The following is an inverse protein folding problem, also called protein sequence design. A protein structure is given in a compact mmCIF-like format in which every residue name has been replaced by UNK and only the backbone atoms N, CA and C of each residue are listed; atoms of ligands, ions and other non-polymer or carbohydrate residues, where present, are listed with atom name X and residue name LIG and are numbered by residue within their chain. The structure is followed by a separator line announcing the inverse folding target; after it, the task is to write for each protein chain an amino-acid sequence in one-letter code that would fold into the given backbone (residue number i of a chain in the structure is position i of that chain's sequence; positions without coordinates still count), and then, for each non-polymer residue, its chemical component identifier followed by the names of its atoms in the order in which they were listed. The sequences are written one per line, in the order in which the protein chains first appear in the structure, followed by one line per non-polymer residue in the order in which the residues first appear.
data_IF_379498247542
#
_entry.id   IF_379498247542
#
_cell.length_a   1.000
_cell.length_b   1.000
_cell.length_c   1.000
_cell.angle_alpha   90.00
_cell.angle_beta   90.00
_cell.angle_gamma   90.00
#
_symmetry.space_group_name_H-M   'P 1'
#
loop_
_entity.id
_entity.type
_entity.pdbx_description
1 polymer ?
#
# COMPACT_ATOMS: atom_id res chain seq x y z
N UNK A 1 5.59 -22.05 22.42
CA UNK A 1 4.81 -21.77 21.02
C UNK A 1 5.63 -20.82 20.33
N UNK A 2 6.04 -21.07 19.02
CA UNK A 2 6.89 -20.51 18.32
C UNK A 2 5.91 -19.56 17.53
N UNK A 3 6.14 -18.16 17.86
CA UNK A 3 5.56 -17.18 16.56
C UNK A 3 6.29 -17.11 15.29
N UNK A 4 5.67 -17.87 14.19
CA UNK A 4 6.23 -18.13 12.80
C UNK A 4 6.94 -16.49 12.58
N UNK A 5 8.23 -17.00 12.63
CA UNK A 5 9.67 -15.94 12.17
C UNK A 5 9.15 -16.26 10.62
N UNK A 6 8.32 -15.48 9.91
CA UNK A 6 8.16 -15.50 8.45
C UNK A 6 9.06 -13.88 7.87
N UNK A 7 10.20 -14.15 8.40
CA UNK A 7 11.38 -13.42 8.18
C UNK A 7 10.92 -12.98 6.39
N UNK A 8 9.86 -12.22 6.06
CA UNK A 8 10.22 -11.64 4.31
C UNK A 8 11.29 -11.14 4.48
N UNK A 9 11.74 -11.92 3.67
CA UNK A 9 13.63 -11.41 3.16
C UNK A 9 13.06 -10.17 2.45
N UNK A 10 13.08 -8.86 3.07
CA UNK A 10 13.13 -7.95 1.88
C UNK A 10 14.47 -7.22 1.01
N UNK A 11 14.33 -7.51 -0.10
CA UNK A 11 15.60 -7.06 -0.62
C UNK A 11 15.55 -5.38 -0.80
N UNK A 12 16.78 -4.86 -0.84
CA UNK A 12 17.51 -3.79 -0.53
C UNK A 12 16.41 -2.75 -0.94
N UNK A 13 15.97 -3.26 -2.17
CA UNK A 13 15.01 -2.09 -3.11
C UNK A 13 13.39 -1.84 -2.17
N UNK A 14 13.50 -2.77 -1.72
CA UNK A 14 11.88 -3.53 -0.82
C UNK A 14 11.76 -2.21 0.71
N UNK A 15 13.21 -1.47 1.19
CA UNK A 15 13.09 -0.75 2.09
C UNK A 15 12.86 0.59 1.70
N UNK A 16 11.27 0.40 1.79
CA UNK A 16 10.54 2.17 1.25
C UNK A 16 11.29 3.19 1.98
N UNK A 17 11.54 2.77 3.54
CA UNK A 17 11.71 3.44 4.47
C UNK A 17 13.04 3.73 5.30
N UNK A 18 13.60 4.41 5.61
CA UNK A 18 15.39 4.53 6.22
C UNK A 18 15.41 2.77 7.13
N UNK A 19 16.79 2.22 6.99
CA UNK A 19 16.53 1.31 8.15
C UNK A 19 17.07 1.47 9.29
N UNK A 20 15.77 0.73 10.01
CA UNK A 20 15.20 1.07 11.30
C UNK A 20 14.11 2.28 11.60
N UNK A 21 13.57 2.09 10.75
CA UNK A 21 12.93 3.18 10.79
C UNK A 21 10.99 2.56 11.17
N UNK A 22 10.32 2.30 11.96
CA UNK A 22 8.97 1.64 12.06
C UNK A 22 7.75 2.78 11.32
N UNK A 23 7.81 3.58 10.38
CA UNK A 23 6.88 4.63 10.22
C UNK A 23 7.06 5.93 10.53
N UNK A 24 6.13 6.71 9.91
CA UNK A 24 6.21 8.04 10.90
C UNK A 24 4.85 8.43 11.28
N UNK A 25 4.55 9.22 12.25
CA UNK A 25 3.08 9.50 12.76
C UNK A 25 2.47 10.96 12.88
N UNK A 26 1.74 10.92 12.53
CA UNK A 26 1.38 12.84 12.89
C UNK A 26 0.14 12.72 13.17
N UNK A 27 -0.31 13.81 14.00
CA UNK A 27 -1.83 14.26 14.87
C UNK A 27 -2.18 15.69 14.69
N UNK A 28 -3.25 15.65 13.91
CA UNK A 28 -3.71 17.35 13.65
C UNK A 28 -4.46 17.32 15.07
N UNK A 29 -3.93 18.47 15.67
CA UNK A 29 -4.59 19.16 16.67
C UNK A 29 -5.61 19.57 16.79
N UNK A 30 -6.27 20.07 15.51
CA UNK A 30 -7.57 20.58 15.75
C UNK A 30 -8.89 19.48 15.48
N UNK A 31 -8.54 18.64 14.97
CA UNK A 31 -9.89 17.35 14.54
C UNK A 31 -9.43 16.48 15.76
N UNK A 32 -7.80 15.88 16.15
CA UNK A 32 -7.98 14.86 17.55
C UNK A 32 -7.36 13.71 15.92
N UNK A 33 -7.20 13.68 14.92
CA UNK A 33 -7.03 12.26 13.99
C UNK A 33 -5.58 12.41 14.05
N UNK A 34 -5.37 10.69 13.62
CA UNK A 34 -3.67 10.82 14.29
C UNK A 34 -3.90 9.71 12.77
N UNK A 35 -2.40 10.47 11.71
CA UNK A 35 -2.15 9.63 10.30
C UNK A 35 -0.66 8.83 10.99
N UNK A 36 -0.97 7.66 10.43
CA UNK A 36 0.14 6.30 10.59
C UNK A 36 0.85 5.80 9.25
N UNK A 37 1.64 6.23 9.41
CA UNK A 37 2.55 5.81 7.89
C UNK A 37 3.75 4.97 7.90
N UNK A 38 3.29 3.58 7.48
CA UNK A 38 3.76 2.43 7.78
C UNK A 38 4.23 1.54 6.18
N UNK A 39 4.70 0.78 6.49
CA UNK A 39 5.34 -0.15 4.69
C UNK A 39 4.35 -0.89 4.57
N UNK A 40 3.21 -1.26 5.49
CA UNK A 40 2.06 -2.00 5.74
C UNK A 40 1.53 -1.60 6.62
N UNK A 41 0.31 -2.08 6.52
CA UNK A 41 -0.95 -2.30 7.39
C UNK A 41 -0.73 -2.73 8.63
N UNK A 42 -0.67 -2.10 9.88
CA UNK A 42 -0.57 -3.19 11.18
C UNK A 42 -2.01 -4.41 11.47
N UNK A 43 -3.30 -3.67 10.96
CA UNK A 43 -4.16 -4.84 10.87
C UNK A 43 -3.98 -5.32 10.22
N UNK A 44 -4.69 -7.31 10.10
CA UNK A 44 -3.97 -8.16 9.14
C UNK A 44 -5.00 -7.99 8.70
N UNK A 45 -6.57 -7.74 8.72
CA UNK A 45 -7.28 -7.88 7.64
C UNK A 45 -7.32 -6.63 6.57
N UNK A 46 -6.99 -5.40 7.34
CA UNK A 46 -6.48 -4.27 5.91
C UNK A 46 -5.70 -4.71 5.29
N UNK A 47 -4.36 -5.03 5.97
CA UNK A 47 -3.33 -6.02 4.95
C UNK A 47 -3.74 -6.37 4.03
N UNK A 48 -4.60 -7.76 4.46
CA UNK A 48 -4.92 -8.76 3.52
C UNK A 48 -5.52 -7.82 2.13
N UNK A 49 -6.86 -6.73 2.47
CA UNK A 49 -7.44 -5.80 1.80
C UNK A 49 -6.62 -5.34 1.25
N UNK A 50 -5.72 -4.47 1.19
CA UNK A 50 -4.90 -3.72 0.62
C UNK A 50 -3.67 -4.12 -0.34
N UNK A 51 -3.01 -5.54 0.01
CA UNK A 51 -2.89 -6.40 -0.34
C UNK A 51 -3.20 -6.28 -2.05
N UNK A 52 -4.75 -7.04 -1.68
CA UNK A 52 -5.46 -7.58 -3.41
C UNK A 52 -6.02 -6.01 -4.10
N UNK A 53 -6.19 -5.63 -3.29
CA UNK A 53 -6.53 -4.17 -3.58
C UNK A 53 -4.54 -3.86 -5.25
N UNK A 54 -4.09 -3.61 -3.98
CA UNK A 54 -2.62 -3.18 -4.86
C UNK A 54 -2.45 -3.84 -6.13
N UNK A 55 -2.84 -5.63 -6.41
CA UNK A 55 -2.34 -6.74 -7.38
C UNK A 55 -3.28 -6.38 -8.43
N UNK A 56 -4.49 -6.23 -7.85
CA UNK A 56 -5.05 -5.55 -8.89
C UNK A 56 -5.31 -4.49 -9.81
N UNK A 57 -4.71 -3.38 -9.06
CA UNK A 57 -4.55 -2.22 -9.62
C UNK A 57 -2.97 -1.96 -10.84
N UNK A 58 -2.34 -2.87 -10.00
CA UNK A 58 -1.68 -3.40 -11.15
C UNK A 58 -1.34 -4.20 -12.28
N UNK A 59 -2.07 -5.05 -12.09
CA UNK A 59 -2.85 -5.98 -12.89
C UNK A 59 -3.35 -5.17 -14.07
N UNK A 60 -2.53 -5.59 -15.65
CA UNK A 60 -2.94 -4.13 -16.29
C UNK A 60 -4.67 -4.58 -17.15
N UNK A 61 -5.22 -5.22 -16.63
CA UNK A 61 -6.63 -5.63 -17.01
C UNK A 61 -7.52 -4.37 -17.26
N UNK A 62 -7.15 -3.08 -16.70
CA UNK A 62 -7.89 -2.05 -16.07
C UNK A 62 -8.08 -0.52 -16.99
N UNK A 63 -7.15 -0.36 -17.89
CA UNK A 63 -7.17 1.08 -18.43
C UNK A 63 -6.73 0.68 -19.71
N UNK A 64 -7.74 1.12 -21.05
CA UNK A 64 -7.67 1.52 -21.94
C UNK A 64 -6.55 3.18 -22.33
N UNK A 65 -4.64 2.68 -22.39
CA UNK A 65 -4.39 3.83 -22.39
C UNK A 65 -3.52 3.23 -20.62
N UNK A 66 -2.49 3.55 -20.72
CA UNK A 66 -1.76 3.12 -19.82
C UNK A 66 -1.45 4.22 -18.33
N UNK A 67 -2.26 5.26 -18.58
CA UNK A 67 -2.30 6.35 -17.39
C UNK A 67 -3.44 6.47 -17.38
N UNK A 68 -4.06 7.30 -16.15
CA UNK A 68 -5.26 7.61 -15.63
C UNK A 68 -6.15 7.15 -14.13
N UNK A 69 -7.22 7.78 -13.95
CA UNK A 69 -7.83 7.35 -13.22
C UNK A 69 -8.57 6.29 -13.11
N UNK A 70 -8.71 5.46 -12.08
CA UNK A 70 -10.13 4.15 -12.15
C UNK A 70 -10.35 4.49 -11.09
N UNK A 71 -12.06 3.73 -11.02
CA UNK A 71 -12.78 3.20 -9.60
C UNK A 71 -12.83 1.99 -9.85
N UNK A 72 -12.75 0.92 -9.06
CA UNK A 72 -13.70 -0.07 -8.89
C UNK A 72 -13.26 -0.41 -7.39
N UNK A 73 -14.17 -1.83 -6.99
CA UNK A 73 -14.53 -2.10 -6.32
C UNK A 73 -15.74 -2.75 -5.61
N UNK A 74 -16.47 -3.05 -4.40
CA UNK A 74 -17.38 -3.62 -3.99
C UNK A 74 -18.07 -3.73 -2.44
N UNK A 75 -18.86 -3.27 -2.02
CA UNK A 75 -19.45 -3.71 -0.14
C UNK A 75 -18.64 -4.77 0.28
N UNK A 76 -17.92 -5.64 -0.07
CA UNK A 76 -17.37 -6.27 0.84
C UNK A 76 -15.81 -6.37 0.96
N UNK A 77 -15.18 -5.68 0.07
CA UNK A 77 -13.87 -5.60 -0.05
C UNK A 77 -13.50 -4.00 0.09
N UNK A 78 -14.21 -3.12 0.20
CA UNK A 78 -14.02 -1.75 -0.22
C UNK A 78 -13.98 -1.29 -1.53
N UNK A 79 -14.20 0.09 -2.10
CA UNK A 79 -14.47 0.70 -3.00
C UNK A 79 -12.28 1.86 -2.94
N UNK A 80 -12.46 1.47 -4.52
CA UNK A 80 -11.05 2.02 -4.70
C UNK A 80 -11.06 3.29 -5.46
N UNK A 81 -10.29 4.35 -5.36
CA UNK A 81 -9.92 5.52 -6.11
C UNK A 81 -8.55 4.86 -6.38
N UNK A 82 -8.00 4.65 -7.97
CA UNK A 82 -6.33 4.36 -8.24
C UNK A 82 -6.25 5.35 -9.24
N UNK A 83 -4.71 5.79 -9.35
CA UNK A 83 -4.36 6.43 -11.06
C UNK A 83 -3.27 6.09 -11.09
N UNK A 84 -2.86 5.49 -12.34
CA UNK A 84 -2.06 4.71 -12.83
C UNK A 84 -0.67 5.76 -13.59
N UNK A 85 0.03 5.56 -13.83
CA UNK A 85 1.18 6.32 -14.09
C UNK A 85 2.53 6.26 -14.81
N UNK A 86 3.07 6.31 -15.43
CA UNK A 86 4.74 5.94 -15.50
C UNK A 86 5.43 6.63 -15.37
N UNK A 87 6.72 6.08 -14.44
CA UNK A 87 7.41 6.60 -14.57
C UNK A 87 8.72 6.82 -15.33
N UNK A 88 9.72 7.40 -16.39
CA UNK A 88 10.97 7.29 -16.84
C UNK A 88 12.03 6.81 -15.91
N UNK A 89 12.36 5.27 -16.24
CA UNK A 89 13.58 4.78 -15.18
C UNK A 89 14.89 5.16 -16.01
N UNK A 90 15.86 6.22 -15.82
CA UNK A 90 16.93 6.48 -16.75
C UNK A 90 18.43 5.07 -16.59
N UNK A 91 17.67 4.12 -16.21
CA UNK A 91 18.68 3.14 -16.08
C UNK A 91 18.32 2.44 -17.70
#
# INVERSE_FOLDING_TARGET
MSLLSNSVQRCNACNLLRPNCPGYFSKDSGTGVEYVSTPAPLNSKLFTIVRKVCVRSLSIEMLPGREGPAVFGDTQNGYVLQYQFTLKDPQ
#
